data_IF_028649719979
#
_entry.id   IF_028649719979
#
_cell.length_a   1.000
_cell.length_b   1.000
_cell.length_c   1.000
_cell.angle_alpha   90.00
_cell.angle_beta   90.00
_cell.angle_gamma   90.00
#
_symmetry.space_group_name_H-M   'P 1'
#
loop_
_entity.id
_entity.type
_entity.pdbx_description
1 polymer ?
#
# COMPACT_ATOMS: atom_id res chain seq x y z
N UNK A 1 0.06 -20.00 13.09
CA UNK A 1 1.30 -18.93 12.82
C UNK A 1 0.82 -18.09 11.47
N UNK A 2 1.76 -17.01 10.92
CA UNK A 2 1.09 -16.63 9.93
C UNK A 2 1.90 -16.98 8.07
N UNK A 3 3.69 -17.71 9.08
CA UNK A 3 3.77 -18.51 7.86
C UNK A 3 3.26 -19.35 7.73
N UNK A 4 2.14 -20.16 8.25
CA UNK A 4 1.40 -21.38 8.03
C UNK A 4 0.31 -20.72 6.59
N UNK A 5 -0.11 -19.29 7.23
CA UNK A 5 -1.30 -19.21 6.79
C UNK A 5 -0.94 -18.55 5.43
N UNK A 6 0.63 -18.30 5.32
CA UNK A 6 0.96 -17.73 4.02
C UNK A 6 1.03 -19.43 3.08
N UNK A 7 1.43 -20.16 3.24
CA UNK A 7 1.92 -21.53 2.56
C UNK A 7 0.65 -22.17 2.20
N UNK A 8 -0.82 -22.03 2.96
CA UNK A 8 -2.06 -22.63 3.02
C UNK A 8 -2.24 -21.71 1.73
N UNK A 9 -2.46 -20.42 1.96
CA UNK A 9 -2.86 -19.13 1.20
C UNK A 9 -1.69 -19.04 -0.22
N UNK A 10 -0.68 -19.70 -0.46
CA UNK A 10 0.03 -19.79 -1.93
C UNK A 10 -0.82 -21.39 -2.43
N UNK A 11 -1.22 -21.73 -1.16
CA UNK A 11 -1.41 -23.01 -1.97
C UNK A 11 -2.97 -23.23 -2.41
N UNK A 12 -3.67 -22.17 -2.04
CA UNK A 12 -4.56 -21.80 -2.51
C UNK A 12 -4.34 -20.86 -4.07
N UNK A 13 -3.59 -20.07 -3.91
CA UNK A 13 -3.21 -19.27 -5.35
C UNK A 13 -2.97 -20.19 -6.20
N UNK A 14 -2.30 -21.40 -5.97
CA UNK A 14 -1.99 -22.55 -6.88
C UNK A 14 -3.00 -23.46 -7.72
N UNK A 15 -3.50 -23.43 -6.78
CA UNK A 15 -5.17 -24.45 -7.10
C UNK A 15 -5.90 -23.81 -8.11
N UNK A 16 -6.00 -21.90 -7.85
CA UNK A 16 -6.78 -20.83 -8.54
C UNK A 16 -6.00 -21.28 -10.11
N UNK A 17 -4.38 -21.26 -10.23
CA UNK A 17 -3.48 -20.65 -11.52
C UNK A 17 -4.16 -22.42 -12.67
N UNK A 18 -3.79 -23.51 -11.53
CA UNK A 18 -4.17 -24.44 -12.19
C UNK A 18 -5.29 -24.92 -12.87
N UNK A 19 -6.89 -24.66 -11.91
CA UNK A 19 -7.82 -24.81 -12.73
C UNK A 19 -8.28 -23.93 -13.93
N UNK A 20 -7.63 -22.20 -13.63
CA UNK A 20 -7.25 -21.32 -14.74
C UNK A 20 -6.75 -22.33 -15.93
N UNK A 21 -5.42 -22.70 -15.60
CA UNK A 21 -5.20 -22.93 -16.89
C UNK A 21 -5.67 -24.21 -17.75
N UNK A 22 -6.85 -25.34 -16.92
CA UNK A 22 -7.31 -26.25 -17.27
C UNK A 22 -8.69 -25.63 -18.52
N UNK A 23 -9.40 -24.69 -17.72
CA UNK A 23 -10.25 -23.97 -18.30
C UNK A 23 -9.65 -23.56 -19.75
N UNK A 24 -8.86 -23.10 -19.86
CA UNK A 24 -7.75 -22.12 -20.66
C UNK A 24 -7.39 -23.14 -21.99
N UNK A 25 -6.76 -24.06 -21.45
CA UNK A 25 -6.06 -25.10 -22.36
C UNK A 25 -6.97 -26.17 -22.56
N UNK A 26 -7.52 -26.54 -22.01
CA UNK A 26 -8.08 -27.82 -22.07
C UNK A 26 -10.34 -27.67 -22.06
N UNK A 27 -10.54 -26.60 -22.31
CA UNK A 27 -11.80 -26.05 -22.38
C UNK A 27 -12.87 -26.43 -21.51
N UNK A 28 -12.38 -26.41 -19.74
CA UNK A 28 -12.74 -26.93 -19.13
C UNK A 28 -13.71 -25.65 -18.48
N UNK A 29 -15.04 -25.54 -17.87
CA UNK A 29 -15.34 -25.00 -16.53
C UNK A 29 -15.77 -24.74 -15.69
N UNK A 30 -14.40 -24.84 -15.00
CA UNK A 30 -13.92 -24.86 -13.75
C UNK A 30 -14.87 -23.41 -13.06
N UNK A 31 -14.87 -23.51 -11.44
CA UNK A 31 -14.66 -22.25 -10.90
C UNK A 31 -13.66 -21.96 -10.01
N UNK A 32 -12.90 -21.06 -10.92
CA UNK A 32 -11.21 -20.92 -10.56
C UNK A 32 -11.68 -20.05 -8.80
N UNK A 33 -12.51 -19.66 -8.12
CA UNK A 33 -12.50 -18.38 -7.43
C UNK A 33 -12.93 -19.63 -5.69
N UNK A 34 -13.43 -20.89 -6.31
CA UNK A 34 -13.90 -21.54 -4.62
C UNK A 34 -12.54 -22.55 -4.83
N UNK A 35 -12.33 -23.14 -3.39
CA UNK A 35 -11.27 -24.19 -3.58
C UNK A 35 -12.32 -25.23 -2.89
N UNK A 36 -12.13 -26.41 -3.46
CA UNK A 36 -12.44 -27.80 -3.57
C UNK A 36 -14.14 -28.16 -3.64
N UNK A 37 -14.61 -26.68 -4.49
CA UNK A 37 -16.02 -26.95 -4.96
C UNK A 37 -16.57 -28.21 -5.52
N UNK A 38 -15.60 -29.20 -6.41
CA UNK A 38 -15.67 -30.04 -6.87
C UNK A 38 -16.15 -31.35 -5.92
N UNK A 39 -15.68 -31.42 -4.61
CA UNK A 39 -15.95 -32.20 -3.66
C UNK A 39 -16.64 -32.18 -2.70
N UNK A 40 -16.83 -30.67 -2.31
CA UNK A 40 -17.50 -29.98 -1.16
C UNK A 40 -19.08 -29.82 -1.57
N UNK A 41 -20.01 -30.22 -1.89
CA UNK A 41 -21.39 -29.66 -2.63
C UNK A 41 -22.02 -28.39 -1.84
N UNK A 42 -22.34 -27.37 -2.61
CA UNK A 42 -23.16 -26.40 -1.63
C UNK A 42 -21.90 -25.36 -1.87
N UNK A 43 -20.66 -25.25 -2.53
CA UNK A 43 -20.33 -23.67 -2.86
C UNK A 43 -18.91 -23.99 -2.69
N UNK A 44 -17.97 -25.55 -2.02
CA UNK A 44 -16.64 -25.72 -2.13
C UNK A 44 -16.63 -25.35 -0.11
N UNK A 45 -14.89 -25.27 -0.17
CA UNK A 45 -14.53 -25.89 1.16
C UNK A 45 -14.43 -23.72 1.50
N UNK A 46 -13.61 -23.29 0.78
CA UNK A 46 -13.59 -21.51 1.05
C UNK A 46 -13.47 -20.76 -0.45
N UNK A 47 -13.66 -19.56 -0.15
CA UNK A 47 -13.89 -18.86 -1.31
C UNK A 47 -12.77 -17.84 -1.23
N UNK A 48 -12.08 -17.46 -2.85
CA UNK A 48 -10.67 -16.82 -2.66
C UNK A 48 -11.35 -15.36 -3.19
N UNK A 49 -12.72 -15.34 -3.76
CA UNK A 49 -13.23 -13.96 -4.30
C UNK A 49 -13.97 -13.53 -3.25
N UNK A 50 -14.80 -13.91 -2.33
CA UNK A 50 -15.37 -13.47 -1.39
C UNK A 50 -15.32 -14.58 0.21
N UNK A 51 -14.43 -14.46 0.71
CA UNK A 51 -13.57 -15.09 2.27
C UNK A 51 -15.23 -15.34 3.14
N UNK A 52 -15.61 -14.06 2.97
CA UNK A 52 -16.88 -14.26 4.37
C UNK A 52 -18.03 -15.03 4.30
N UNK A 53 -18.30 -15.35 2.57
CA UNK A 53 -19.45 -16.27 2.52
C UNK A 53 -20.07 -17.03 3.11
N UNK A 54 -21.20 -16.99 4.00
CA UNK A 54 -21.56 -18.06 4.31
C UNK A 54 -21.98 -19.22 3.80
N UNK A 55 -22.11 -19.65 2.72
CA UNK A 55 -22.16 -20.36 1.56
C UNK A 55 -21.07 -21.52 1.35
N UNK A 56 -19.97 -20.95 1.77
CA UNK A 56 -18.36 -22.02 1.88
C UNK A 56 -18.72 -22.84 3.07
N UNK A 57 -18.21 -23.92 2.84
CA UNK A 57 -18.01 -24.53 4.67
C UNK A 57 -16.86 -24.21 5.24
N UNK A 58 -15.78 -23.17 5.12
CA UNK A 58 -15.86 -22.30 6.02
C UNK A 58 -15.14 -21.36 5.35
N UNK A 59 -16.03 -19.93 6.64
CA UNK A 59 -15.71 -18.89 5.74
C UNK A 59 -14.76 -18.18 6.56
N UNK A 60 -14.20 -17.21 6.31
CA UNK A 60 -12.87 -16.57 7.14
C UNK A 60 -12.32 -15.10 6.58
N UNK A 61 -11.22 -14.59 7.14
CA UNK A 61 -11.03 -13.08 6.85
C UNK A 61 -10.78 -12.45 5.44
N UNK A 62 -11.01 -11.79 4.94
CA UNK A 62 -10.62 -11.15 3.60
C UNK A 62 -9.84 -9.57 4.26
N UNK A 63 -9.58 -9.49 5.39
CA UNK A 63 -8.75 -8.07 6.05
C UNK A 63 -8.23 -8.62 6.99
N UNK A 64 -6.19 -8.60 6.60
CA UNK A 64 -5.49 -8.62 8.10
C UNK A 64 -5.74 -8.25 8.91
N UNK A 65 -6.10 -9.04 10.08
CA UNK A 65 -6.40 -8.63 11.69
C UNK A 65 -7.75 -7.98 11.56
N UNK A 66 -8.62 -8.26 10.51
CA UNK A 66 -10.19 -7.93 10.45
C UNK A 66 -11.17 -9.43 11.09
N UNK A 67 -12.44 -8.93 10.63
CA UNK A 67 -13.74 -9.70 10.99
C UNK A 67 -13.34 -10.71 10.53
N UNK A 68 -13.33 -12.20 11.17
CA UNK A 68 -13.39 -13.65 11.40
C UNK A 68 -11.64 -13.75 11.26
N UNK A 69 -11.09 -13.37 11.40
CA UNK A 69 -9.85 -13.76 11.61
C UNK A 69 -9.35 -14.18 13.08
N UNK A 70 -8.23 -15.61 12.93
CA UNK A 70 -8.64 -16.14 13.63
C UNK A 70 -7.43 -15.91 15.04
N UNK A 71 -7.59 -14.98 15.85
CA UNK A 71 -6.40 -15.14 16.73
C UNK A 71 -6.30 -16.26 18.22
N UNK A 72 -7.21 -16.81 18.00
CA UNK A 72 -6.74 -17.79 19.42
C UNK A 72 -6.20 -18.57 18.81
N UNK A 73 -6.40 -19.65 17.31
CA UNK A 73 -5.63 -20.32 17.54
C UNK A 73 -4.32 -20.11 16.45
N UNK A 74 -4.67 -19.04 15.72
CA UNK A 74 -3.74 -18.58 14.75
C UNK A 74 -4.08 -19.89 13.60
N UNK A 75 -5.22 -20.32 13.28
CA UNK A 75 -5.07 -21.42 12.76
C UNK A 75 -5.37 -21.15 10.75
N UNK A 76 -4.05 -21.88 9.96
CA UNK A 76 -3.28 -21.55 9.27
C UNK A 76 -4.52 -21.54 7.62
N UNK A 77 -5.23 -22.45 7.75
CA UNK A 77 -6.64 -22.74 6.44
C UNK A 77 -7.81 -21.49 6.87
N UNK A 78 -7.73 -20.87 7.75
CA UNK A 78 -8.77 -19.83 8.20
C UNK A 78 -7.82 -18.41 7.98
N UNK A 79 -6.82 -18.09 8.41
CA UNK A 79 -6.08 -16.64 8.26
C UNK A 79 -5.22 -16.82 7.19
N UNK A 80 -5.09 -17.44 6.08
CA UNK A 80 -4.40 -17.90 4.64
C UNK A 80 -5.69 -17.28 3.85
N UNK A 81 -6.93 -17.08 4.16
CA UNK A 81 -7.75 -16.59 3.18
C UNK A 81 -7.18 -15.06 2.93
N UNK A 82 -6.99 -13.83 3.15
CA UNK A 82 -5.93 -12.96 3.12
C UNK A 82 -5.16 -12.44 2.33
N UNK A 83 -4.89 -13.64 2.32
CA UNK A 83 -3.58 -13.91 0.85
C UNK A 83 -4.69 -14.38 -0.33
N UNK A 84 -5.64 -15.75 -0.05
CA UNK A 84 -6.41 -15.92 -1.52
C UNK A 84 -6.96 -14.61 -1.75
N UNK A 85 -7.66 -13.75 -0.77
CA UNK A 85 -8.64 -13.05 -1.29
C UNK A 85 -7.13 -11.46 -1.65
N UNK A 86 -5.69 -11.14 -1.55
CA UNK A 86 -5.11 -10.59 -2.09
C UNK A 86 -4.51 -10.91 -3.42
N UNK A 87 -4.60 -12.21 -3.76
CA UNK A 87 -4.52 -13.06 -5.49
C UNK A 87 -5.72 -12.31 -6.31
N UNK A 88 -7.30 -12.56 -6.00
CA UNK A 88 -8.13 -12.00 -6.15
C UNK A 88 -8.33 -10.76 -6.55
N UNK A 89 -8.09 -10.19 -5.95
CA UNK A 89 -8.62 -8.82 -5.85
C UNK A 89 -7.07 -7.91 -6.89
N UNK A 90 -6.10 -8.84 -6.99
CA UNK A 90 -4.77 -8.07 -7.77
C UNK A 90 -4.86 -9.03 -9.39
N UNK A 91 -5.63 -9.74 -9.42
CA UNK A 91 -5.82 -10.84 -10.58
C UNK A 91 -7.20 -9.76 -11.34
N UNK A 92 -8.64 -9.63 -10.67
CA UNK A 92 -9.52 -9.04 -11.09
C UNK A 92 -9.55 -7.64 -11.25
N UNK A 93 -9.30 -6.65 -9.93
CA UNK A 93 -9.29 -5.69 -9.46
C UNK A 93 -10.78 -6.02 -8.54
N UNK A 94 -10.85 -5.27 -7.38
CA UNK A 94 -11.89 -4.83 -6.87
C UNK A 94 -12.27 -3.66 -6.09
N UNK A 95 -13.26 -2.63 -6.05
CA UNK A 95 -13.49 -1.40 -5.53
C UNK A 95 -14.48 -2.07 -3.82
N UNK A 96 -14.40 -1.37 -2.74
CA UNK A 96 -14.65 -1.74 -1.57
C UNK A 96 -14.04 -1.14 -0.18
N UNK A 97 -14.24 -1.39 0.68
CA UNK A 97 -13.91 -1.08 2.05
C UNK A 97 -13.81 -2.29 2.70
N UNK A 98 -12.35 -2.05 3.21
CA UNK A 98 -12.08 -3.48 4.22
C UNK A 98 -12.52 -3.07 5.59
N UNK A 99 -11.71 -3.70 6.36
CA UNK A 99 -12.75 -4.29 7.73
C UNK A 99 -12.07 -2.68 8.55
N UNK A 100 -11.21 -2.63 8.30
CA UNK A 100 -10.26 -1.26 8.65
C UNK A 100 -10.77 0.24 7.98
N UNK A 101 -12.40 -0.02 7.88
CA UNK A 101 -12.98 1.46 6.39
C UNK A 101 -12.24 2.08 5.68
N UNK A 102 -11.32 1.07 5.59
CA UNK A 102 -10.52 1.95 4.41
C UNK A 102 -11.35 1.68 2.79
N UNK A 103 -11.28 2.80 2.18
CA UNK A 103 -11.48 2.54 0.93
C UNK A 103 -11.01 2.20 -0.24
N UNK A 104 -10.72 1.62 -1.42
CA UNK A 104 -10.11 0.95 -2.35
C UNK A 104 -10.52 1.01 -3.68
N UNK A 105 -9.66 0.96 -4.31
CA UNK A 105 -10.17 0.59 -6.00
C UNK A 105 -9.11 0.21 -6.43
N UNK A 106 -9.22 -1.09 -6.56
CA UNK A 106 -8.10 -2.31 -7.18
C UNK A 106 -8.01 -2.25 -8.74
N UNK A 107 -7.07 -1.48 -9.82
CA UNK A 107 -7.49 -2.36 -11.06
C UNK A 107 -6.53 -3.23 -11.50
N UNK A 108 -7.55 -4.87 -11.82
CA UNK A 108 -6.99 -5.65 -12.14
C UNK A 108 -6.20 -6.01 -13.10
N UNK A 109 -4.91 -6.63 -12.87
CA UNK A 109 -3.83 -6.92 -13.54
C UNK A 109 -3.89 -8.72 -14.50
N UNK A 110 -5.20 -8.95 -14.29
CA UNK A 110 -5.39 -10.78 -15.31
C UNK A 110 -4.43 -11.12 -14.65
N UNK A 111 -4.97 -12.68 -14.30
CA UNK A 111 -4.31 -13.79 -13.47
C UNK A 111 -3.07 -14.02 -13.62
N UNK A 112 -3.05 -14.46 -15.20
CA UNK A 112 -1.41 -14.43 -15.47
C UNK A 112 0.15 -13.67 -14.81
N UNK A 113 -0.67 -12.49 -15.23
CA UNK A 113 0.27 -11.62 -14.05
C UNK A 113 0.37 -11.52 -12.80
N UNK A 114 -1.00 -11.30 -12.36
CA UNK A 114 -0.62 -11.89 -11.13
C UNK A 114 0.18 -13.22 -10.53
N UNK A 115 -0.06 -14.39 -10.73
CA UNK A 115 0.55 -15.61 -10.66
C UNK A 115 1.70 -15.90 -11.13
N UNK A 116 2.34 -14.68 -11.83
CA UNK A 116 3.66 -14.48 -12.41
C UNK A 116 4.35 -13.96 -11.20
N UNK A 117 3.67 -12.93 -10.46
CA UNK A 117 4.24 -11.98 -9.36
C UNK A 117 4.25 -12.55 -7.78
N UNK A 118 3.07 -13.34 -8.00
CA UNK A 118 3.00 -14.84 -6.64
C UNK A 118 3.82 -15.32 -6.36
N UNK A 119 4.50 -16.09 -7.57
CA UNK A 119 5.50 -16.98 -7.71
C UNK A 119 6.89 -16.41 -7.41
N UNK A 120 7.34 -15.38 -8.01
CA UNK A 120 8.35 -14.27 -8.35
C UNK A 120 8.62 -14.44 -6.58
N UNK A 121 7.53 -13.40 -6.11
CA UNK A 121 7.38 -13.57 -4.31
C UNK A 121 7.59 -14.71 -3.69
N UNK A 122 7.55 -15.89 -3.91
CA UNK A 122 7.74 -17.07 -3.10
C UNK A 122 9.86 -17.00 -3.15
N UNK A 123 10.38 -16.46 -4.05
CA UNK A 123 12.07 -16.43 -4.15
C UNK A 123 12.82 -15.73 -3.04
N UNK A 124 11.69 -14.58 -2.41
CA UNK A 124 12.11 -13.69 -1.70
C UNK A 124 11.66 -13.83 -0.30
N UNK A 125 11.07 -15.16 0.01
CA UNK A 125 9.98 -15.31 1.11
C UNK A 125 11.51 -16.31 1.84
N UNK A 126 11.21 -16.69 3.34
CA UNK A 126 11.94 -17.37 4.48
C UNK A 126 10.80 -17.94 4.73
N UNK A 127 10.96 -19.23 5.86
CA UNK A 127 10.14 -20.08 6.29
C UNK A 127 9.42 -19.54 8.03
N UNK A 128 10.23 -18.36 8.27
CA UNK A 128 9.40 -17.37 9.17
C UNK A 128 8.66 -15.88 8.50
N UNK A 129 8.88 -16.23 7.61
CA UNK A 129 8.18 -14.58 6.82
C UNK A 129 6.72 -14.44 7.17
N UNK A 130 6.07 -13.10 7.85
CA UNK A 130 4.81 -12.92 7.26
C UNK A 130 4.15 -12.52 6.35
N UNK A 131 2.79 -11.70 7.18
CA UNK A 131 1.99 -10.85 5.69
C UNK A 131 2.73 -9.58 5.27
N UNK A 132 3.35 -8.69 6.39
CA UNK A 132 4.31 -7.82 5.88
C UNK A 132 5.58 -8.17 5.22
N UNK A 133 6.16 -9.19 4.75
CA UNK A 133 7.02 -9.92 4.40
C UNK A 133 6.92 -9.79 2.67
N UNK A 134 5.70 -10.94 2.57
CA UNK A 134 4.77 -11.04 1.90
C UNK A 134 4.60 -10.04 0.36
N UNK A 135 4.22 -8.88 1.47
CA UNK A 135 3.82 -7.44 0.88
C UNK A 135 4.90 -6.69 0.31
N UNK A 136 6.15 -6.80 1.38
CA UNK A 136 7.29 -6.38 0.26
C UNK A 136 7.77 -7.27 -0.65
N UNK A 137 7.82 -8.69 -0.53
CA UNK A 137 8.21 -9.57 -1.69
C UNK A 137 7.42 -9.43 -2.68
N UNK A 138 5.90 -9.13 -2.99
CA UNK A 138 5.30 -8.91 -4.06
C UNK A 138 5.41 -7.81 -4.68
N UNK A 139 5.56 -6.94 -4.11
CA UNK A 139 5.79 -5.59 -4.56
C UNK A 139 7.73 -5.26 -5.35
N UNK A 140 8.03 -5.78 -4.48
CA UNK A 140 9.31 -6.00 -4.99
C UNK A 140 9.10 -7.11 -6.74
N UNK A 141 8.85 -8.15 -6.53
CA UNK A 141 8.93 -8.98 -7.76
C UNK A 141 8.15 -8.64 -9.06
N UNK A 142 6.68 -7.66 -8.87
CA UNK A 142 6.13 -6.83 -9.71
C UNK A 142 7.10 -5.83 -10.10
N UNK A 143 8.05 -5.00 -9.58
CA UNK A 143 8.85 -4.07 -10.00
C UNK A 143 10.32 -4.95 -10.75
N UNK A 144 10.23 -5.92 -9.94
CA UNK A 144 11.22 -6.76 -11.04
C UNK A 144 10.67 -7.21 -12.84
N UNK A 145 9.85 -7.37 -12.25
CA UNK A 145 8.87 -8.05 -13.75
C UNK A 145 7.94 -7.28 -15.20
N UNK A 146 7.77 -6.07 -13.80
CA UNK A 146 7.47 -4.83 -15.17
C UNK A 146 7.68 -4.04 -14.80
N UNK A 147 8.78 -3.54 -14.11
CA UNK A 147 9.41 -2.28 -13.87
C UNK A 147 8.94 -1.49 -12.84
N UNK A 148 10.12 -0.54 -12.52
CA UNK A 148 9.42 0.04 -11.08
C UNK A 148 8.28 1.13 -10.92
N UNK A 149 7.93 1.79 -11.83
CA UNK A 149 7.01 2.65 -12.42
C UNK A 149 5.91 1.97 -13.44
N UNK A 150 5.50 0.47 -13.21
CA UNK A 150 4.46 0.18 -13.50
C UNK A 150 3.04 0.08 -13.22
N UNK A 151 2.32 0.43 -13.68
CA UNK A 151 0.71 -0.27 -13.51
C UNK A 151 0.61 -1.30 -12.64
N UNK A 152 1.53 -2.64 -12.67
CA UNK A 152 1.50 -3.25 -12.37
C UNK A 152 1.80 -3.36 -10.69
N UNK A 153 3.35 -2.50 -10.75
CA UNK A 153 3.01 -2.15 -8.90
C UNK A 153 2.40 -1.61 -8.03
N UNK A 154 1.83 -0.52 -9.07
CA UNK A 154 0.42 0.34 -8.46
C UNK A 154 -0.35 -0.52 -8.16
N UNK A 155 -1.24 -1.54 -8.71
CA UNK A 155 -1.96 -2.28 -8.74
C UNK A 155 -1.60 -3.43 -7.25
N UNK A 156 -0.01 -3.87 -7.95
CA UNK A 156 0.12 -4.96 -6.86
C UNK A 156 0.06 -3.72 -5.00
N UNK A 157 0.52 -2.66 -5.00
CA UNK A 157 0.58 -1.97 -3.82
C UNK A 157 -0.96 -1.80 -3.30
N UNK A 158 -1.82 -1.37 -4.36
CA UNK A 158 -3.12 -1.21 -3.78
C UNK A 158 -3.70 -2.93 -3.73
N UNK A 159 -4.08 -3.69 -3.90
CA UNK A 159 -3.73 -4.83 -3.87
C UNK A 159 -3.93 -5.31 -2.01
N UNK A 160 -2.71 -4.68 -1.67
CA UNK A 160 -2.30 -5.19 -0.34
C UNK A 160 -2.59 -4.14 0.52
N UNK A 161 -3.42 -2.99 0.32
CA UNK A 161 -3.98 -1.98 0.57
C UNK A 161 -5.18 -2.43 1.14
N UNK A 162 -5.82 -3.12 -0.15
CA UNK A 162 -7.07 -3.69 0.03
C UNK A 162 -7.47 -4.95 1.20
N UNK A 163 -6.02 -5.61 1.67
CA UNK A 163 -6.58 -6.55 2.17
C UNK A 163 -5.63 -6.45 3.76
N UNK A 164 -5.35 -4.82 3.80
CA UNK A 164 -5.24 -4.79 5.52
C UNK A 164 -3.76 -4.98 5.84
N UNK A 165 -2.82 -5.19 4.66
CA UNK A 165 -1.66 -5.84 5.19
C UNK A 165 -0.87 -4.44 5.34
N UNK A 166 -0.03 -3.93 6.38
CA UNK A 166 0.60 -2.61 6.04
C UNK A 166 1.78 -3.38 5.46
N UNK A 167 2.27 -2.01 4.68
CA UNK A 167 3.93 -1.77 4.09
C UNK A 167 4.65 -1.34 4.99
N UNK A 168 5.99 -1.94 5.04
CA UNK A 168 7.45 -2.34 5.82
C UNK A 168 7.42 -0.69 6.16
N UNK A 169 7.25 0.14 6.89
CA UNK A 169 7.27 1.42 7.47
C UNK A 169 7.65 1.51 8.69
N UNK A 170 8.36 2.62 9.45
CA UNK A 170 8.11 3.24 10.63
C UNK A 170 7.17 4.12 10.69
N UNK A 171 7.46 5.00 9.17
CA UNK A 171 6.55 6.09 9.39
C UNK A 171 5.61 6.06 8.96
N UNK A 172 4.08 6.58 9.19
CA UNK A 172 2.61 6.30 9.48
C UNK A 172 1.55 7.53 10.02
N UNK A 173 0.54 8.03 9.25
CA UNK A 173 -0.31 8.17 10.12
C UNK A 173 -1.55 7.39 9.95
N UNK A 174 -2.39 7.16 11.21
CA UNK A 174 -3.25 6.00 11.29
C UNK A 174 -2.64 5.03 12.30
N UNK A 175 -3.56 4.81 13.48
CA UNK A 175 -3.55 3.25 14.32
C UNK A 175 -3.59 2.43 13.53
N UNK A 176 -2.44 1.24 13.43
CA UNK A 176 -2.91 0.19 13.09
C UNK A 176 -3.35 -0.26 11.44
N UNK A 177 -3.80 0.75 10.62
CA UNK A 177 -4.62 0.78 9.15
C UNK A 177 -5.63 1.39 9.32
N UNK A 178 -6.39 1.67 10.43
CA UNK A 178 -7.56 2.46 11.08
C UNK A 178 -7.46 3.82 10.37
N UNK A 179 -8.58 4.32 9.26
CA UNK A 179 -8.60 5.11 8.39
C UNK A 179 -8.90 6.21 9.93
N UNK A 180 -7.52 7.32 9.44
CA UNK A 180 -7.08 8.88 10.23
C UNK A 180 -8.95 9.91 9.91
N UNK A 181 -8.91 10.63 11.11
CA UNK A 181 -9.99 11.36 10.59
C UNK A 181 -9.41 12.81 9.72
N UNK A 182 -7.66 12.63 9.79
CA UNK A 182 -7.18 14.31 8.92
C UNK A 182 -5.97 12.87 7.65
N UNK A 183 -6.01 13.69 6.93
CA UNK A 183 -5.44 13.23 5.82
C UNK A 183 -4.53 14.31 4.51
N UNK A 184 -3.99 13.68 3.70
CA UNK A 184 -3.60 14.13 2.65
C UNK A 184 -4.22 14.04 1.28
N UNK A 185 -4.57 15.26 0.58
CA UNK A 185 -5.36 14.77 -0.54
C UNK A 185 -4.63 15.57 -1.61
N UNK A 186 -4.23 16.08 -1.72
CA UNK A 186 -3.20 16.68 -2.92
C UNK A 186 -1.67 16.99 -2.75
N UNK A 187 -0.65 16.02 -3.27
CA UNK A 187 0.95 16.46 -3.57
C UNK A 187 1.17 16.72 -4.52
N UNK A 188 1.56 17.83 -5.08
CA UNK A 188 2.09 18.31 -6.34
C UNK A 188 3.76 18.96 -6.21
N UNK A 189 4.59 18.09 -7.30
CA UNK A 189 5.97 18.65 -7.67
C UNK A 189 6.38 18.48 -8.78
N UNK A 190 7.03 19.72 -9.71
CA UNK A 190 7.39 19.51 -10.86
C UNK A 190 5.94 18.88 -11.67
N UNK A 191 6.09 18.18 -12.63
CA UNK A 191 5.33 16.93 -13.57
C UNK A 191 4.37 16.71 -12.53
N UNK A 192 4.06 16.32 -11.41
CA UNK A 192 3.36 15.41 -10.92
C UNK A 192 2.63 15.77 -10.03
N UNK A 193 1.13 15.54 -10.16
CA UNK A 193 0.25 16.15 -9.20
C UNK A 193 -0.63 15.02 -8.89
N UNK A 194 -0.83 14.35 -7.89
CA UNK A 194 -1.51 13.28 -7.64
C UNK A 194 -2.72 13.77 -5.97
N UNK A 195 -3.69 13.63 -6.99
CA UNK A 195 -5.22 13.53 -5.80
C UNK A 195 -5.07 12.02 -4.74
N UNK A 196 -5.39 12.56 -3.85
CA UNK A 196 -5.79 11.09 -2.89
C UNK A 196 -6.89 11.21 -1.96
N UNK A 197 -7.24 10.03 -1.88
CA UNK A 197 -8.11 10.19 -0.81
C UNK A 197 -7.76 9.69 0.66
N UNK A 198 -8.63 9.57 1.10
CA UNK A 198 -7.39 9.01 3.01
C UNK A 198 -7.06 7.53 2.79
N UNK A 199 -5.88 7.16 2.40
CA UNK A 199 -5.33 5.66 2.58
C UNK A 199 -4.97 5.04 3.62
N UNK A 200 -5.98 5.14 4.53
CA UNK A 200 -5.69 4.74 5.54
C UNK A 200 -3.84 5.25 6.38
N UNK A 201 -3.92 6.79 6.51
CA UNK A 201 -2.66 7.31 7.27
C UNK A 201 -1.21 6.38 6.56
N UNK A 202 -1.65 5.54 5.47
CA UNK A 202 0.02 5.82 4.64
C UNK A 202 -0.24 4.97 3.28
N UNK A 203 0.23 5.69 1.80
CA UNK A 203 0.38 5.32 1.02
C UNK A 203 2.03 5.43 0.67
N UNK A 204 2.35 4.04 -0.36
CA UNK A 204 3.27 3.75 -1.27
C UNK A 204 3.00 4.26 -2.63
N UNK A 205 3.49 5.39 -2.85
CA UNK A 205 3.30 5.82 -4.19
C UNK A 205 4.53 5.86 -4.98
N UNK A 206 5.61 4.76 -4.61
CA UNK A 206 6.88 4.87 -5.75
C UNK A 206 6.88 3.98 -6.98
N UNK A 207 5.83 4.14 -7.31
CA UNK A 207 5.32 3.43 -8.92
C UNK A 207 5.24 5.00 -9.48
N UNK A 208 5.34 6.42 -8.62
CA UNK A 208 5.00 7.58 -10.04
C UNK A 208 6.55 7.95 -9.68
N UNK A 209 6.98 9.11 -10.65
CA UNK A 209 8.38 8.91 -11.02
C UNK A 209 8.69 10.51 -11.46
N UNK A 210 8.12 11.84 -10.91
CA UNK A 210 8.29 12.99 -10.87
C UNK A 210 10.18 13.22 -11.06
N UNK A 211 10.00 14.09 -12.44
CA UNK A 211 11.37 14.95 -11.95
C UNK A 211 11.75 15.71 -11.94
N UNK A 212 13.26 16.30 -11.14
CA UNK A 212 13.60 17.42 -10.78
C UNK A 212 15.17 17.37 -11.37
N UNK A 213 14.92 18.71 -11.36
CA UNK A 213 16.62 19.00 -11.85
C UNK A 213 17.88 19.41 -10.34
N UNK A 214 18.93 19.19 -10.68
CA UNK A 214 19.49 19.68 -9.46
C UNK A 214 19.67 21.06 -9.47
N UNK A 215 20.11 22.17 -8.38
CA UNK A 215 20.52 23.74 -8.66
C UNK A 215 19.00 24.25 -9.17
N UNK A 216 17.95 23.75 -9.54
CA UNK A 216 16.41 24.51 -9.56
C UNK A 216 15.71 24.32 -8.28
N UNK A 217 14.68 25.83 -8.58
CA UNK A 217 14.13 25.88 -7.41
C UNK A 217 12.63 25.28 -8.59
N UNK A 218 11.54 24.97 -7.04
CA UNK A 218 10.18 24.52 -7.46
C UNK A 218 9.54 24.87 -7.00
N UNK A 219 8.04 24.75 -7.01
CA UNK A 219 6.87 25.27 -5.99
C UNK A 219 6.38 23.50 -6.00
N UNK A 220 6.39 23.52 -4.87
CA UNK A 220 5.61 22.26 -4.12
C UNK A 220 4.25 22.74 -3.35
N UNK A 221 3.28 22.30 -3.96
CA UNK A 221 1.59 22.90 -3.37
C UNK A 221 1.03 21.15 -2.87
N UNK A 222 0.74 21.36 -0.88
CA UNK A 222 0.42 19.93 -0.51
C UNK A 222 -1.08 20.57 -0.28
N UNK A 223 -1.85 19.93 0.00
CA UNK A 223 -3.12 19.47 0.42
C UNK A 223 -3.49 18.69 1.27
N UNK A 224 -4.75 19.57 2.76
CA UNK A 224 -4.77 18.12 3.76
C UNK A 224 -6.77 18.89 4.40
N UNK A 225 -7.39 17.29 4.37
CA UNK A 225 -8.14 18.17 4.86
C UNK A 225 -8.56 16.96 6.22
N UNK A 226 -9.56 17.55 7.01
CA UNK A 226 -9.41 17.02 8.50
C UNK A 226 -11.16 17.15 8.96
N UNK A 227 -11.32 16.51 10.29
CA UNK A 227 -12.87 17.11 10.65
C UNK A 227 -12.82 17.46 11.94
N UNK A 228 -13.66 18.53 12.59
CA UNK A 228 -13.28 19.43 14.04
C UNK A 228 -13.33 18.71 14.96
N UNK A 229 -12.02 18.70 15.79
CA UNK A 229 -11.93 18.36 17.01
C UNK A 229 -11.86 19.01 17.77
N UNK A 230 -12.09 18.61 19.55
CA UNK A 230 -11.81 19.25 20.50
C UNK A 230 -11.00 18.53 21.27
N UNK A 231 -9.89 18.70 21.88
CA UNK A 231 -9.33 20.08 21.61
C UNK A 231 -8.44 20.13 19.80
N UNK A 232 -8.63 21.32 19.49
CA UNK A 232 -8.78 21.68 17.87
C UNK A 232 -7.33 21.30 17.31
N UNK A 233 -6.96 20.23 16.82
CA UNK A 233 -5.89 19.96 16.09
C UNK A 233 -5.31 20.67 14.66
N UNK A 234 -4.55 21.14 14.33
CA UNK A 234 -3.75 22.13 13.47
C UNK A 234 -2.89 20.67 12.09
N UNK A 235 -2.62 20.77 11.35
CA UNK A 235 -2.05 20.07 10.00
C UNK A 235 -0.17 20.43 10.35
N UNK A 236 0.19 19.51 10.92
CA UNK A 236 2.41 19.77 10.46
C UNK A 236 2.46 19.26 9.49
N UNK A 237 3.06 20.07 8.69
CA UNK A 237 3.46 19.43 7.70
C UNK A 237 5.27 18.97 7.42
N UNK A 238 5.62 18.12 7.75
CA UNK A 238 7.30 17.58 6.78
C UNK A 238 7.16 17.16 5.16
N UNK A 239 8.28 17.65 4.54
CA UNK A 239 8.55 17.00 3.63
C UNK A 239 10.35 16.57 3.61
N UNK A 240 10.61 15.12 2.87
CA UNK A 240 12.57 14.85 2.53
C UNK A 240 12.77 14.37 1.71
N UNK A 241 13.17 15.00 1.08
CA UNK A 241 13.83 14.43 -0.14
C UNK A 241 15.44 13.62 0.15
N UNK A 242 15.65 12.50 0.07
CA UNK A 242 16.93 11.63 0.03
C UNK A 242 18.04 12.07 -1.03
N UNK A 243 18.60 12.67 -0.46
CA UNK A 243 19.60 13.83 -2.04
C UNK A 243 20.84 12.96 -1.55
N UNK A 244 21.41 12.37 -1.21
CA UNK A 244 22.33 11.62 -0.67
C UNK A 244 22.28 9.99 -1.03
N UNK A 245 21.29 9.42 -1.29
CA UNK A 245 20.77 7.67 -1.71
C UNK A 245 21.10 7.45 -0.45
N UNK A 246 21.42 7.31 0.38
CA UNK A 246 21.41 6.65 1.41
C UNK A 246 19.88 5.79 2.26
N UNK A 247 18.76 5.93 1.93
CA UNK A 247 17.73 5.69 2.59
C UNK A 247 17.30 5.96 3.61
N UNK A 248 18.06 7.36 4.60
CA UNK A 248 17.31 7.77 5.95
C UNK A 248 17.20 9.05 5.22
N UNK A 249 16.66 9.45 6.50
CA UNK A 249 16.14 11.03 6.16
C UNK A 249 16.23 11.87 7.02
N UNK A 250 17.85 12.60 6.72
CA UNK A 250 18.24 13.64 7.68
C UNK A 250 18.02 15.27 7.07
N UNK A 251 18.11 16.06 8.78
CA UNK A 251 17.53 17.24 9.14
C UNK A 251 18.02 17.86 7.43
N UNK A 252 19.09 17.43 7.00
CA UNK A 252 19.78 18.33 5.69
C UNK A 252 18.90 18.06 4.66
N UNK A 253 18.02 17.29 4.00
CA UNK A 253 16.88 16.88 3.97
C UNK A 253 15.62 17.16 3.43
N UNK A 254 15.32 17.85 4.37
CA UNK A 254 14.11 18.65 5.08
C UNK A 254 13.97 19.89 4.16
N UNK A 255 12.80 19.70 3.01
CA UNK A 255 12.72 20.61 2.34
C UNK A 255 11.42 21.80 2.59
N UNK A 256 10.32 20.65 3.52
CA UNK A 256 9.68 21.65 4.25
C UNK A 256 9.18 21.39 5.61
N UNK A 257 9.14 22.86 6.49
CA UNK A 257 8.33 22.22 7.90
C UNK A 257 7.38 23.78 7.76
N UNK A 258 5.76 23.18 8.09
CA UNK A 258 4.81 24.38 7.93
C UNK A 258 4.23 23.70 8.73
N UNK A 259 3.09 24.85 9.01
CA UNK A 259 1.57 24.26 9.71
C UNK A 259 0.49 25.02 8.81
N UNK A 260 -0.85 24.29 8.99
CA UNK A 260 -1.82 25.09 8.40
C UNK A 260 -2.69 24.64 9.35
N UNK A 261 -2.95 26.00 10.34
CA UNK A 261 -3.62 26.57 11.42
C UNK A 261 -5.24 26.32 11.06
N UNK A 262 -5.72 25.34 10.81
CA UNK A 262 -6.96 25.03 10.95
C UNK A 262 -7.30 23.19 11.05
N UNK A 263 -8.31 23.24 11.62
CA UNK A 263 -8.72 21.67 11.69
C UNK A 263 -9.88 20.80 10.76
N UNK A 264 -9.75 21.66 9.53
CA UNK A 264 -10.74 21.46 8.64
C UNK A 264 -8.89 20.85 7.32
N UNK A 265 -8.27 21.37 7.59
CA UNK A 265 -7.13 21.42 6.62
C UNK A 265 -7.20 22.66 5.57
N UNK A 266 -6.64 22.35 4.66
CA UNK A 266 -5.85 23.84 3.86
C UNK A 266 -4.97 23.51 2.75
N UNK A 267 -4.46 24.34 2.02
CA UNK A 267 -3.41 23.93 1.08
C UNK A 267 -1.92 24.87 1.35
N UNK A 268 -0.83 24.45 1.55
CA UNK A 268 0.64 24.89 1.59
C UNK A 268 1.22 25.32 0.06
N UNK A 269 1.89 26.51 -0.03
CA UNK A 269 2.68 26.11 -0.87
C UNK A 269 4.02 26.39 -0.87
N UNK A 270 5.21 26.18 -1.32
CA UNK A 270 6.33 26.42 -0.42
C UNK A 270 7.43 26.16 -2.04
N UNK A 271 8.22 27.04 -1.88
CA UNK A 271 9.44 27.29 -2.95
C UNK A 271 10.56 26.42 -2.35
N UNK A 272 11.19 25.38 -2.96
CA UNK A 272 12.39 24.53 -2.66
C UNK A 272 13.19 24.49 -3.50
N UNK A 273 14.63 24.46 -3.42
CA UNK A 273 15.54 24.53 -4.02
C UNK A 273 16.29 23.22 -3.85
N UNK A 274 16.47 22.33 -4.93
CA UNK A 274 17.24 20.85 -5.31
C UNK A 274 18.61 21.85 -4.68
N UNK A 275 19.39 20.73 -3.91
CA UNK A 275 20.27 21.29 -3.14
C UNK A 275 21.81 21.18 -5.18
N UNK A 276 22.61 21.44 -5.09
CA UNK A 276 23.91 20.67 -6.25
C UNK A 276 24.54 19.87 -6.12
N UNK A 277 24.74 19.76 -4.78
CA UNK A 277 25.23 18.36 -4.25
C UNK A 277 24.50 17.43 -4.31
N UNK A 278 23.04 17.22 -5.15
CA UNK A 278 22.17 16.13 -4.92
C UNK A 278 22.92 15.12 -5.76
N UNK A 279 22.84 13.76 -5.54
CA UNK A 279 23.27 12.51 -6.38
C UNK A 279 21.92 12.20 -7.31
N UNK A 280 22.46 12.06 -8.52
CA UNK A 280 21.65 12.32 -9.89
C UNK A 280 20.73 10.68 -9.87
N UNK A 281 19.45 10.39 -10.55
CA UNK A 281 19.03 9.30 -10.47
C UNK A 281 17.89 9.10 -9.38
N UNK A 282 16.99 7.87 -9.38
CA UNK A 282 16.00 7.35 -8.54
C UNK A 282 16.50 7.56 -6.96
N UNK A 283 15.53 8.45 -6.43
CA UNK A 283 15.65 8.66 -4.68
C UNK A 283 14.24 8.67 -4.41
N UNK A 284 13.98 8.52 -3.19
CA UNK A 284 12.68 8.63 -2.19
C UNK A 284 12.44 9.91 -1.29
N UNK A 285 11.67 10.59 -1.92
CA UNK A 285 10.72 11.85 -1.01
C UNK A 285 9.45 11.15 -0.12
N UNK A 286 9.47 11.83 1.03
CA UNK A 286 8.70 11.74 1.96
C UNK A 286 7.68 12.99 2.43
N UNK A 287 6.25 13.02 1.97
CA UNK A 287 5.64 13.52 2.50
C UNK A 287 4.83 13.13 3.78
N UNK A 288 4.54 13.90 4.85
CA UNK A 288 4.43 13.59 6.18
C UNK A 288 3.45 14.82 6.79
N UNK A 289 2.25 14.37 7.28
CA UNK A 289 1.04 15.32 7.38
C UNK A 289 1.05 14.82 9.00
N UNK A 290 0.84 15.46 10.18
CA UNK A 290 0.48 15.11 11.41
C UNK A 290 -0.39 16.07 12.39
N UNK A 291 -1.83 15.94 11.96
CA UNK A 291 -3.02 16.06 13.32
C UNK A 291 -2.21 16.29 14.22
N UNK A 292 -2.20 17.63 14.82
CA UNK A 292 -1.76 17.93 15.90
C UNK A 292 -2.25 18.99 17.10
N UNK A 293 -1.77 19.11 18.40
CA UNK A 293 -2.41 20.22 18.94
C UNK A 293 -1.29 21.10 18.66
N UNK A 294 -1.41 22.36 19.53
CA UNK A 294 -0.68 23.61 18.62
C UNK A 294 0.52 23.26 19.60
N UNK A 295 1.28 22.90 20.72
CA UNK A 295 2.15 22.74 21.23
C UNK A 295 2.73 20.77 21.22
N UNK A 296 2.62 19.59 20.34
CA UNK A 296 2.82 19.08 19.79
C UNK A 296 4.06 19.35 18.70
N UNK A 297 5.03 18.24 18.92
CA UNK A 297 6.07 18.27 17.64
C UNK A 297 5.85 18.29 16.36
N UNK A 298 6.59 18.60 15.47
CA UNK A 298 6.24 18.30 14.24
C UNK A 298 6.77 16.42 13.88
N UNK A 299 6.09 15.98 12.74
CA UNK A 299 6.11 14.74 12.57
C UNK A 299 7.56 14.27 12.49
N UNK A 300 8.43 13.54 13.20
CA UNK A 300 9.55 12.80 12.13
C UNK A 300 9.44 11.96 11.29
N UNK A 301 10.77 12.01 10.46
CA UNK A 301 11.07 11.08 9.20
C UNK A 301 10.78 9.40 9.87
N UNK A 302 10.66 9.24 10.51
CA UNK A 302 10.61 7.65 11.28
C UNK A 302 9.18 7.36 12.36
N UNK A 303 8.44 8.16 12.33
CA UNK A 303 7.35 8.03 13.16
C UNK A 303 5.80 7.81 12.94
N UNK A 304 5.60 6.86 13.82
CA UNK A 304 4.30 6.87 13.50
C UNK A 304 3.04 7.32 14.80
N UNK A 305 2.34 8.19 14.32
CA UNK A 305 0.83 8.88 14.64
C UNK A 305 -0.57 8.46 14.46
N UNK A 306 -1.48 8.79 15.51
CA UNK A 306 -2.57 7.90 15.61
C UNK A 306 -4.11 9.30 14.29
N UNK A 307 -3.47 10.47 14.13
CA UNK A 307 -3.69 11.20 13.44
C UNK A 307 -3.04 11.86 11.90
N UNK A 308 -3.70 11.84 11.03
CA UNK A 308 -2.60 12.25 9.57
C UNK A 308 -2.30 10.98 8.71
N UNK A 309 -1.15 11.45 7.88
CA UNK A 309 -1.09 10.26 6.85
C UNK A 309 0.49 10.57 6.40
N UNK A 310 1.01 9.41 5.99
CA UNK A 310 2.16 9.56 5.21
C UNK A 310 2.75 8.86 3.74
N UNK A 311 3.21 10.11 2.67
CA UNK A 311 2.87 9.13 1.18
C UNK A 311 4.70 9.71 1.41
N UNK A 312 4.64 8.20 0.51
CA UNK A 312 6.13 7.83 0.01
C UNK A 312 6.16 8.29 -1.73
N UNK A 313 7.13 8.84 -1.96
CA UNK A 313 7.17 8.87 -3.33
C UNK A 313 8.92 7.90 -4.17
N UNK A 314 8.88 7.58 -5.10
CA UNK A 314 10.13 7.81 -5.75
C UNK A 314 9.99 8.74 -6.87
N UNK A 315 11.22 9.59 -6.95
CA UNK A 315 11.50 11.06 -7.47
C UNK A 315 12.76 10.48 -8.06
N UNK A 316 13.23 11.01 -9.55
CA UNK A 316 14.57 11.00 -10.18
C UNK A 316 15.02 12.51 -10.38
N UNK A 317 15.81 12.32 -9.99
CA UNK A 317 17.09 13.70 -9.97
C UNK A 317 18.05 13.72 -11.62
N UNK A 318 18.05 14.63 -11.81
CA UNK A 318 18.94 15.12 -13.37
C UNK A 318 19.58 16.29 -13.30
N UNK A 319 20.99 16.46 -13.91
CA UNK A 319 21.21 17.21 -14.39
C UNK A 319 20.82 18.25 -15.10
N UNK A 320 20.73 19.13 -15.63
CA UNK A 320 20.34 20.27 -16.47
C UNK A 320 21.91 19.73 -17.55
N UNK A 321 21.10 19.54 -18.95
CA UNK A 321 22.02 18.94 -20.12
C UNK A 321 21.41 19.86 -21.22
N UNK A 322 21.89 20.91 -22.02
CA UNK A 322 21.70 21.43 -23.34
C UNK A 322 21.31 20.32 -24.71
#
# INVERSE_FOLDING_TARGET
>A
MEPGALDEGFSDIWNVGVNNYVNKVLGMQKNIWLVGDETVPGGGMRSVSNPKSTTVLHPGPNTYYGGLWDFEDNEPHTNSLVLSHWFYTLSKGKQGINDHWCEYNVSGINIEKAEKIAYTALHYLFPTSGYISARSAAVYAAKVLYGKFSSEVKSTIDAWDAVGVPADTTSRGGEGMYKPHYYITSVKLSNLERNSGNDCGYKDNSYLHPTIIKGFTYNMVLSSEGAVSIPSKIHKWRVWIDFNRDGNFESSEMVVQDTVNSSYGGTLQKSIQIPTTALIGDTRMRVSMKAAQSGEAYPRSDESFAEGEVEDYSITINNFSL
#
